data_IF_897232255591
#
_entry.id   IF_897232255591
#
_cell.length_a   1.000
_cell.length_b   1.000
_cell.length_c   1.000
_cell.angle_alpha   90.00
_cell.angle_beta   90.00
_cell.angle_gamma   90.00
#
_symmetry.space_group_name_H-M   'P 1'
#
loop_
_entity.id
_entity.type
_entity.pdbx_description
1 polymer ?
#
# COMPACT_ATOMS: atom_id res chain seq x y z
N UNK A 1 -13.98 -9.03 21.97
CA UNK A 1 -13.45 -9.83 20.45
C UNK A 1 -14.78 -10.50 20.57
N UNK A 2 -15.80 -10.70 19.46
CA UNK A 2 -16.89 -11.39 19.24
C UNK A 2 -16.98 -12.83 19.02
N UNK A 3 -17.62 -14.19 20.00
CA UNK A 3 -17.68 -15.54 19.66
C UNK A 3 -17.01 -15.99 18.17
N UNK A 4 -16.01 -15.86 18.02
CA UNK A 4 -15.38 -16.97 16.46
C UNK A 4 -16.28 -18.61 16.10
N UNK A 5 -16.58 -18.83 17.82
CA UNK A 5 -17.29 -20.02 17.52
C UNK A 5 -18.87 -19.65 16.61
N UNK A 6 -19.58 -18.78 17.00
CA UNK A 6 -21.37 -18.23 16.16
C UNK A 6 -20.34 -18.16 14.86
N UNK A 7 -19.80 -17.89 14.09
CA UNK A 7 -19.31 -17.61 13.04
C UNK A 7 -18.73 -18.59 12.10
N UNK A 8 -18.10 -19.29 13.22
CA UNK A 8 -17.50 -20.61 12.34
C UNK A 8 -18.57 -21.49 12.16
N UNK A 9 -19.60 -22.14 13.00
CA UNK A 9 -20.59 -22.64 13.06
C UNK A 9 -21.21 -22.46 11.60
N UNK A 10 -21.62 -20.50 11.72
CA UNK A 10 -22.76 -20.44 10.48
C UNK A 10 -22.23 -20.93 9.26
N UNK A 11 -20.53 -21.13 9.38
CA UNK A 11 -19.67 -20.69 7.82
C UNK A 11 -19.76 -22.39 7.35
N UNK A 12 -19.71 -23.01 8.48
CA UNK A 12 -19.17 -24.88 8.79
C UNK A 12 -20.77 -25.11 7.70
N UNK A 13 -22.40 -24.39 8.83
CA UNK A 13 -23.48 -24.63 8.19
C UNK A 13 -23.91 -24.42 6.19
N UNK A 14 -22.92 -23.01 6.26
CA UNK A 14 -23.68 -22.51 4.93
C UNK A 14 -22.33 -23.66 3.49
N UNK A 15 -21.31 -23.67 4.15
CA UNK A 15 -20.76 -24.64 3.39
C UNK A 15 -21.69 -26.00 3.06
N UNK A 16 -22.02 -26.75 3.84
CA UNK A 16 -22.70 -27.94 4.23
C UNK A 16 -24.00 -27.54 3.11
N UNK A 17 -25.01 -26.79 3.11
CA UNK A 17 -25.54 -26.31 2.52
C UNK A 17 -25.36 -26.10 0.99
N UNK A 18 -24.25 -25.43 1.05
CA UNK A 18 -23.23 -25.52 -0.44
C UNK A 18 -23.29 -26.89 -1.12
N UNK A 19 -22.79 -27.37 -0.50
CA UNK A 19 -22.02 -29.12 -0.63
C UNK A 19 -23.34 -29.98 -1.42
N UNK A 20 -24.43 -29.62 -0.87
CA UNK A 20 -25.89 -30.10 -1.07
C UNK A 20 -26.80 -29.64 -1.88
N UNK A 21 -26.10 -28.20 -2.59
CA UNK A 21 -27.13 -27.78 -3.42
C UNK A 21 -27.02 -27.87 -4.69
N UNK A 22 -27.78 -28.02 -5.39
CA UNK A 22 -27.67 -28.70 -6.90
C UNK A 22 -27.26 -27.75 -8.25
N UNK A 23 -27.21 -26.49 -7.38
CA UNK A 23 -27.06 -25.29 -8.44
C UNK A 23 -25.44 -24.70 -8.59
N UNK A 24 -24.76 -25.22 -7.39
CA UNK A 24 -23.09 -24.81 -7.52
C UNK A 24 -22.45 -25.94 -7.52
N UNK A 25 -21.06 -25.85 -8.79
CA UNK A 25 -20.20 -27.04 -8.95
C UNK A 25 -18.81 -26.79 -8.10
N UNK A 26 -19.16 -25.63 -7.56
CA UNK A 26 -18.11 -25.38 -6.26
C UNK A 26 -18.08 -23.79 -6.07
N UNK A 27 -17.68 -23.29 -4.50
CA UNK A 27 -17.42 -22.38 -4.15
C UNK A 27 -15.91 -22.06 -3.57
N UNK A 28 -15.85 -20.70 -3.39
CA UNK A 28 -14.91 -20.09 -2.39
C UNK A 28 -15.66 -19.01 -1.45
N UNK A 29 -15.14 -19.29 -0.29
CA UNK A 29 -15.50 -17.90 0.89
C UNK A 29 -14.58 -17.40 1.49
N UNK A 30 -14.33 -16.28 1.22
CA UNK A 30 -13.47 -15.54 1.99
C UNK A 30 -14.36 -14.81 3.50
N UNK A 31 -13.40 -14.65 4.21
CA UNK A 31 -14.31 -14.03 5.46
C UNK A 31 -12.97 -13.16 6.16
N UNK A 32 -13.61 -11.64 6.10
CA UNK A 32 -12.79 -10.95 6.64
C UNK A 32 -13.56 -10.35 8.55
N UNK A 33 -12.85 -10.01 9.17
CA UNK A 33 -13.50 -9.40 10.24
C UNK A 33 -11.98 -8.63 10.77
N UNK A 34 -12.64 -7.38 10.68
CA UNK A 34 -11.52 -6.18 10.94
C UNK A 34 -12.53 -5.36 12.67
N UNK A 35 -11.24 -5.19 13.44
CA UNK A 35 -12.01 -4.80 14.88
C UNK A 35 -10.53 -3.02 14.50
N UNK A 36 -11.22 -2.00 13.98
CA UNK A 36 -10.29 -0.89 14.16
C UNK A 36 -10.58 -0.04 15.42
N UNK A 37 -9.62 0.81 15.75
CA UNK A 37 -9.75 1.49 16.44
C UNK A 37 -8.58 3.12 16.60
N UNK A 38 -9.12 3.86 16.71
CA UNK A 38 -8.20 5.09 16.22
C UNK A 38 -8.61 6.14 17.13
N UNK A 39 -7.89 7.22 16.95
CA UNK A 39 -7.45 8.28 17.77
C UNK A 39 -6.91 9.37 17.12
N UNK A 40 -7.63 10.58 16.50
CA UNK A 40 -7.60 11.80 15.80
C UNK A 40 -7.44 13.06 16.49
N UNK A 41 -6.34 13.84 15.69
CA UNK A 41 -6.28 15.50 16.30
C UNK A 41 -6.62 16.37 14.86
N UNK A 42 -6.75 17.51 15.23
CA UNK A 42 -6.78 18.59 13.98
C UNK A 42 -6.56 19.62 14.65
N UNK A 43 -5.87 20.80 14.12
CA UNK A 43 -5.43 21.74 14.32
C UNK A 43 -5.89 22.47 15.67
N UNK A 44 -7.05 22.08 15.98
CA UNK A 44 -8.12 23.29 17.45
C UNK A 44 -8.06 22.19 18.35
N UNK A 45 -8.38 21.04 17.89
CA UNK A 45 -9.03 19.62 18.81
C UNK A 45 -8.23 18.33 18.44
N UNK A 46 -8.20 17.67 19.81
CA UNK A 46 -7.93 16.55 19.89
C UNK A 46 -9.24 15.56 20.06
N UNK A 47 -9.58 14.93 19.41
CA UNK A 47 -10.51 13.89 19.56
C UNK A 47 -11.63 14.76 19.40
N UNK A 48 -12.13 14.95 18.51
CA UNK A 48 -13.24 16.30 18.34
C UNK A 48 -14.39 15.36 17.57
N UNK A 49 -15.57 16.48 17.04
CA UNK A 49 -16.54 15.33 16.71
C UNK A 49 -16.45 14.78 15.27
N UNK A 50 -15.56 15.67 14.79
CA UNK A 50 -14.95 15.28 13.21
C UNK A 50 -14.14 14.02 13.25
N UNK A 51 -13.09 13.82 13.99
CA UNK A 51 -11.90 12.96 14.23
C UNK A 51 -12.28 12.03 15.57
N UNK A 52 -13.36 11.61 16.46
CA UNK A 52 -13.33 11.54 17.17
C UNK A 52 -12.56 10.03 17.64
N UNK A 53 -12.39 9.78 18.96
CA UNK A 53 -11.64 8.31 19.18
C UNK A 53 -13.08 7.64 19.06
N UNK A 54 -12.69 6.33 17.86
CA UNK A 54 -13.61 5.67 17.52
C UNK A 54 -13.05 4.18 17.20
N UNK A 55 -14.34 3.40 17.98
CA UNK A 55 -14.16 1.87 17.54
C UNK A 55 -15.33 1.62 16.57
N UNK A 56 -14.81 0.76 15.74
CA UNK A 56 -14.98 -0.10 14.31
C UNK A 56 -15.39 -1.09 14.38
N UNK A 57 -16.10 -1.71 14.23
CA UNK A 57 -16.04 -3.07 13.33
C UNK A 57 -16.64 -3.57 11.87
N UNK A 58 -15.91 -3.89 11.11
CA UNK A 58 -16.23 -4.50 9.90
C UNK A 58 -16.07 -6.03 9.23
N UNK A 59 -17.24 -6.57 8.78
CA UNK A 59 -17.34 -7.63 8.30
C UNK A 59 -17.35 -7.71 7.06
N UNK A 60 -16.68 -8.80 6.39
CA UNK A 60 -16.75 -8.76 4.89
C UNK A 60 -16.86 -9.88 4.38
N UNK A 61 -17.19 -10.39 3.58
CA UNK A 61 -17.64 -11.87 3.58
C UNK A 61 -17.26 -11.72 1.74
N UNK A 62 -16.65 -12.39 0.69
CA UNK A 62 -16.51 -12.05 -0.66
C UNK A 62 -17.03 -13.98 -0.85
N UNK A 63 -17.66 -13.90 -1.80
CA UNK A 63 -18.32 -15.77 -2.06
C UNK A 63 -18.33 -15.46 -3.48
N UNK A 64 -16.94 -16.34 -3.87
CA UNK A 64 -16.94 -16.70 -5.40
C UNK A 64 -17.69 -18.32 -5.59
N UNK A 65 -18.35 -18.42 -7.02
CA UNK A 65 -19.08 -19.27 -7.20
C UNK A 65 -19.32 -19.71 -8.98
N UNK A 66 -18.56 -21.37 -8.81
CA UNK A 66 -19.10 -21.81 -10.30
C UNK A 66 -20.59 -22.63 -10.24
N UNK A 67 -21.26 -22.20 -11.26
CA UNK A 67 -22.64 -22.65 -10.99
C UNK A 67 -22.76 -24.30 -12.12
N UNK A 68 -23.88 -25.22 -12.27
CA UNK A 68 -23.59 -25.98 -12.76
C UNK A 68 -23.91 -25.77 -14.34
N UNK A 69 -24.33 -24.80 -14.49
CA UNK A 69 -24.42 -24.78 -15.78
C UNK A 69 -23.38 -23.94 -16.49
N UNK A 70 -22.26 -23.67 -16.07
CA UNK A 70 -20.95 -23.42 -16.70
C UNK A 70 -20.77 -21.79 -16.10
N UNK A 71 -22.21 -20.90 -15.51
CA UNK A 71 -21.82 -19.69 -14.95
C UNK A 71 -21.11 -19.57 -13.70
N UNK A 72 -20.43 -18.34 -13.75
CA UNK A 72 -20.01 -18.12 -12.36
C UNK A 72 -20.16 -16.86 -11.74
N UNK A 73 -20.13 -16.53 -10.58
CA UNK A 73 -20.68 -15.22 -9.67
C UNK A 73 -19.74 -15.20 -8.88
N UNK A 74 -19.37 -13.57 -8.57
CA UNK A 74 -18.41 -13.13 -7.21
C UNK A 74 -19.09 -12.07 -6.26
N UNK A 75 -19.94 -12.39 -5.66
CA UNK A 75 -20.68 -11.90 -4.57
C UNK A 75 -19.91 -10.72 -3.12
N UNK A 76 -19.96 -10.00 -2.80
CA UNK A 76 -19.70 -9.43 -1.86
C UNK A 76 -20.97 -9.26 -0.49
N UNK A 77 -20.90 -9.25 0.47
CA UNK A 77 -21.51 -9.36 1.96
C UNK A 77 -20.73 -8.31 2.81
N UNK A 78 -21.59 -7.34 3.84
CA UNK A 78 -21.35 -7.38 4.79
C UNK A 78 -21.84 -8.11 6.21
N UNK A 79 -22.31 -9.38 6.19
CA UNK A 79 -22.67 -10.50 6.93
C UNK A 79 -22.76 -11.89 5.86
N UNK A 80 -22.70 -13.00 6.71
CA UNK A 80 -22.67 -14.26 6.33
C UNK A 80 -24.04 -14.43 5.88
N UNK A 81 -24.39 -14.63 4.40
CA UNK A 81 -25.56 -15.01 3.93
C UNK A 81 -26.20 -16.61 4.38
N UNK A 82 -27.23 -16.66 4.00
CA UNK A 82 -27.97 -17.87 3.96
C UNK A 82 -28.01 -18.75 2.52
N UNK A 83 -28.55 -19.78 2.47
CA UNK A 83 -27.94 -20.64 1.12
C UNK A 83 -29.43 -20.00 0.01
N UNK A 84 -30.57 -19.28 0.50
CA UNK A 84 -31.61 -18.80 -0.59
C UNK A 84 -31.39 -18.01 -1.05
N UNK A 85 -30.75 -16.97 -0.41
CA UNK A 85 -30.20 -15.31 -0.27
C UNK A 85 -28.90 -15.89 -1.26
N UNK A 86 -28.05 -16.62 -1.11
CA UNK A 86 -26.89 -16.98 -2.14
C UNK A 86 -27.13 -17.43 -3.53
N UNK A 87 -28.27 -18.14 -3.65
CA UNK A 87 -28.75 -18.93 -4.73
C UNK A 87 -29.44 -17.80 -5.42
N UNK A 88 -30.43 -16.95 -4.73
CA UNK A 88 -31.33 -15.95 -5.73
C UNK A 88 -30.24 -14.91 -5.79
N UNK A 89 -29.07 -14.43 -5.24
CA UNK A 89 -28.84 -13.71 -5.72
C UNK A 89 -27.22 -14.09 -7.11
N UNK A 90 -26.77 -15.34 -6.90
CA UNK A 90 -26.17 -16.00 -7.97
C UNK A 90 -26.82 -15.78 -9.39
N UNK A 91 -28.53 -16.67 -8.95
CA UNK A 91 -29.06 -16.74 -10.32
C UNK A 91 -29.23 -15.33 -11.27
N UNK A 92 -29.41 -14.06 -10.29
CA UNK A 92 -29.69 -12.36 -10.93
C UNK A 92 -28.40 -12.13 -11.17
N UNK A 93 -27.05 -12.31 -10.61
CA UNK A 93 -25.77 -11.92 -11.27
C UNK A 93 -24.76 -12.68 -11.96
N UNK A 94 -25.16 -13.88 -11.95
CA UNK A 94 -24.25 -15.26 -12.45
C UNK A 94 -23.88 -14.74 -14.03
N UNK A 95 -22.54 -15.03 -14.53
CA UNK A 95 -22.37 -14.46 -16.03
C UNK A 95 -21.22 -15.53 -16.94
N UNK A 96 -21.23 -16.03 -17.93
CA UNK A 96 -20.33 -16.95 -19.05
C UNK A 96 -19.44 -16.11 -18.85
N UNK A 97 -18.05 -16.61 -18.42
CA UNK A 97 -17.00 -16.02 -19.06
C UNK A 97 -16.10 -17.18 -19.63
N UNK A 98 -15.39 -16.74 -20.70
CA UNK A 98 -14.16 -17.85 -21.79
C UNK A 98 -13.12 -18.13 -20.85
N UNK A 99 -12.83 -17.56 -19.30
CA UNK A 99 -12.17 -18.17 -19.04
C UNK A 99 -12.72 -18.74 -17.56
N UNK A 100 -12.66 -19.53 -16.67
CA UNK A 100 -13.50 -20.12 -15.62
C UNK A 100 -12.94 -19.44 -14.40
N UNK A 101 -13.79 -19.01 -13.76
CA UNK A 101 -13.00 -18.72 -11.90
C UNK A 101 -11.73 -20.19 -11.51
N UNK A 102 -10.69 -19.65 -10.77
CA UNK A 102 -10.15 -20.73 -10.58
C UNK A 102 -10.06 -20.25 -8.82
N UNK A 103 -10.11 -21.76 -8.15
CA UNK A 103 -10.39 -21.34 -6.67
C UNK A 103 -8.46 -21.54 -5.95
N UNK A 104 -8.48 -21.12 -4.73
CA UNK A 104 -7.08 -21.28 -4.26
C UNK A 104 -6.82 -23.00 -4.11
N UNK A 105 -5.84 -22.79 -4.47
CA UNK A 105 -5.31 -24.74 -4.28
C UNK A 105 -4.52 -24.67 -3.24
N UNK A 106 -4.80 -26.18 -1.71
CA UNK A 106 -4.53 -26.72 -1.00
C UNK A 106 -3.09 -25.93 -0.26
N UNK A 107 -2.25 -25.47 -0.79
CA UNK A 107 -1.22 -25.49 -0.80
C UNK A 107 -0.62 -23.52 -0.08
N UNK A 108 -0.04 -23.49 0.68
CA UNK A 108 0.71 -22.27 1.36
C UNK A 108 1.57 -23.03 1.52
N UNK A 109 2.56 -21.77 0.97
CA UNK A 109 4.21 -22.15 0.88
C UNK A 109 4.63 -21.71 2.19
N UNK A 110 4.34 -20.47 2.90
CA UNK A 110 4.83 -20.56 4.28
C UNK A 110 3.88 -19.61 4.49
N UNK A 111 3.42 -19.73 6.32
CA UNK A 111 2.55 -18.67 7.07
C UNK A 111 3.63 -18.00 8.13
N UNK A 112 3.44 -16.45 7.33
CA UNK A 112 4.39 -15.80 8.69
C UNK A 112 3.46 -15.16 9.51
N UNK A 113 4.25 -14.15 10.90
CA UNK A 113 3.43 -13.77 11.67
C UNK A 113 2.92 -13.10 11.52
N UNK A 114 1.68 -12.60 11.44
CA UNK A 114 1.28 -11.49 11.25
C UNK A 114 0.36 -10.51 12.05
N UNK A 115 -0.26 -10.98 13.52
CA UNK A 115 -0.61 -10.71 14.44
C UNK A 115 0.40 -10.65 15.70
N UNK A 116 0.44 -9.42 16.49
CA UNK A 116 1.20 -9.41 17.42
C UNK A 116 0.25 -9.05 18.83
N UNK A 117 0.40 -10.00 19.86
CA UNK A 117 -0.92 -9.63 20.68
C UNK A 117 -0.31 -8.72 21.57
N UNK A 118 1.01 -8.29 21.82
CA UNK A 118 1.20 -7.04 22.55
C UNK A 118 0.75 -5.98 21.97
N UNK A 119 0.36 -5.69 20.31
CA UNK A 119 -0.47 -4.77 20.13
C UNK A 119 -2.06 -4.79 20.55
N UNK A 120 -2.55 -5.76 20.70
CA UNK A 120 -3.96 -6.09 21.42
C UNK A 120 -3.73 -5.70 22.96
N UNK A 121 -2.78 -5.94 23.60
CA UNK A 121 -2.64 -5.48 24.95
C UNK A 121 -2.49 -3.73 25.37
N UNK A 122 -1.21 -3.29 24.47
CA UNK A 122 -1.13 -1.89 24.43
C UNK A 122 -2.79 -0.86 23.89
N UNK A 123 -3.51 -1.38 22.80
CA UNK A 123 -4.66 -0.85 22.41
C UNK A 123 -5.99 -0.97 23.51
N UNK A 124 -5.93 -2.68 24.05
CA UNK A 124 -7.23 -2.85 25.02
C UNK A 124 -7.05 -3.00 26.54
N UNK A 125 -5.67 -2.79 26.87
CA UNK A 125 -5.63 -2.57 28.56
C UNK A 125 -5.08 -1.42 28.26
N UNK A 126 -3.81 -0.57 27.73
CA UNK A 126 -3.03 0.46 27.77
C UNK A 126 -3.46 1.78 27.00
N UNK A 127 -4.90 1.49 26.92
CA UNK A 127 -5.47 2.73 26.10
C UNK A 127 -5.63 4.25 26.52
N UNK A 128 -5.06 4.31 27.52
CA UNK A 128 -5.13 5.91 28.31
C UNK A 128 -3.86 6.08 27.63
N UNK A 129 -2.54 5.60 27.57
CA UNK A 129 -1.40 5.60 27.72
C UNK A 129 -1.32 5.93 25.64
N UNK A 130 -2.26 5.36 25.14
CA UNK A 130 -2.32 5.57 23.84
C UNK A 130 -2.91 6.96 23.37
N UNK A 131 -3.71 7.45 24.05
CA UNK A 131 -4.60 9.03 24.31
C UNK A 131 -3.62 10.02 24.23
N UNK A 132 -2.74 9.49 25.16
CA UNK A 132 -1.32 10.80 26.30
C UNK A 132 -0.49 10.97 24.82
N UNK A 133 0.13 9.76 24.11
CA UNK A 133 1.05 9.20 22.82
C UNK A 133 0.49 10.23 22.09
N UNK A 134 -0.96 10.07 21.52
CA UNK A 134 -1.46 11.17 20.22
C UNK A 134 -1.37 12.74 20.92
N UNK A 135 -1.69 12.97 22.12
CA UNK A 135 -1.49 14.39 22.27
C UNK A 135 -0.31 15.09 22.33
N UNK A 136 0.78 13.91 22.64
CA UNK A 136 2.38 14.39 22.31
C UNK A 136 2.48 14.54 21.01
N UNK A 137 2.36 14.13 19.96
CA UNK A 137 2.31 13.96 18.85
C UNK A 137 1.84 15.19 18.37
N UNK A 138 0.16 15.13 18.69
CA UNK A 138 -0.41 16.76 18.51
C UNK A 138 0.09 18.41 18.74
N UNK A 139 0.82 18.52 20.38
CA UNK A 139 1.73 19.28 21.06
C UNK A 139 3.04 19.72 19.74
N UNK A 140 3.62 18.67 19.60
CA UNK A 140 4.66 18.51 18.78
C UNK A 140 4.21 19.01 17.81
N UNK A 141 3.28 18.80 16.58
CA UNK A 141 2.64 19.02 15.30
C UNK A 141 3.16 20.83 15.53
N UNK A 142 1.69 21.52 16.41
CA UNK A 142 1.42 22.35 16.76
C UNK A 142 2.75 23.64 16.66
N UNK A 143 3.91 23.12 17.15
CA UNK A 143 5.11 23.96 17.68
C UNK A 143 5.76 24.08 16.00
N UNK A 144 4.78 23.31 14.54
CA UNK A 144 5.74 23.34 13.51
C UNK A 144 5.09 23.66 12.67
N UNK A 145 3.79 23.86 12.44
CA UNK A 145 2.68 23.98 11.45
C UNK A 145 1.15 25.08 12.43
N UNK A 146 0.74 25.49 11.05
CA UNK A 146 -0.35 26.49 11.80
C UNK A 146 -2.04 25.53 11.70
N UNK A 147 -1.47 24.64 10.78
CA UNK A 147 -2.76 23.75 10.01
C UNK A 147 -1.90 22.01 10.41
N UNK A 148 -2.54 21.58 11.35
CA UNK A 148 -2.11 20.36 11.22
C UNK A 148 -3.15 18.93 11.46
N UNK A 149 -2.94 18.18 10.81
CA UNK A 149 -4.26 16.75 11.28
C UNK A 149 -3.02 15.16 11.38
N UNK A 150 -3.87 15.14 12.55
CA UNK A 150 -3.01 13.69 12.68
C UNK A 150 -3.76 12.55 13.15
N UNK A 151 -3.35 10.92 13.00
CA UNK A 151 -4.15 9.87 13.20
C UNK A 151 -3.40 8.74 13.34
N UNK A 152 -4.03 8.50 14.63
CA UNK A 152 -3.26 6.89 14.96
C UNK A 152 -4.43 5.99 14.93
N UNK A 153 -3.80 5.39 14.54
CA UNK A 153 -5.07 3.81 14.69
C UNK A 153 -4.51 2.21 14.20
N UNK A 154 -5.17 1.77 15.19
CA UNK A 154 -5.06 0.31 14.82
C UNK A 154 -6.05 -0.74 14.41
N UNK A 155 -5.66 -1.57 13.61
CA UNK A 155 -6.30 -2.57 13.07
C UNK A 155 -6.34 -3.96 13.96
N UNK A 156 -7.02 -4.84 13.87
CA UNK A 156 -6.96 -6.05 14.34
C UNK A 156 -8.21 -7.00 13.56
N UNK A 157 -7.57 -8.03 12.64
CA UNK A 157 -8.25 -8.52 11.60
C UNK A 157 -8.20 -10.31 12.04
N UNK A 158 -9.54 -10.76 11.60
CA UNK A 158 -9.29 -12.16 11.05
C UNK A 158 -9.92 -12.90 9.74
N UNK A 159 -9.33 -13.43 9.31
CA UNK A 159 -9.13 -13.72 8.16
C UNK A 159 -9.51 -15.43 8.07
N UNK A 160 -10.00 -16.02 6.81
CA UNK A 160 -10.66 -17.20 6.84
C UNK A 160 -11.20 -17.30 5.17
N UNK A 161 -10.63 -18.36 4.55
CA UNK A 161 -10.48 -18.47 3.57
C UNK A 161 -10.48 -20.08 3.66
N UNK A 162 -12.20 -20.24 2.77
CA UNK A 162 -12.68 -21.56 2.56
C UNK A 162 -13.06 -22.13 1.34
N UNK A 163 -12.65 -23.02 0.50
CA UNK A 163 -13.40 -23.23 -0.66
C UNK A 163 -13.68 -25.19 -0.79
N UNK A 164 -14.36 -25.37 -1.93
CA UNK A 164 -14.85 -26.67 -3.02
C UNK A 164 -13.50 -27.78 -2.57
N UNK A 165 -12.55 -27.17 -2.97
CA UNK A 165 -11.38 -28.15 -2.70
C UNK A 165 -10.37 -28.13 -1.94
N UNK A 166 -11.11 -28.12 -0.70
CA UNK A 166 -10.82 -28.58 0.41
C UNK A 166 -10.01 -27.53 1.43
N UNK A 167 -9.57 -26.06 0.78
CA UNK A 167 -8.69 -25.20 1.45
C UNK A 167 -9.61 -24.67 2.57
N UNK A 168 -8.90 -24.96 3.69
CA UNK A 168 -9.43 -23.98 4.74
C UNK A 168 -8.33 -23.31 5.91
N UNK A 169 -8.01 -21.77 5.32
CA UNK A 169 -6.98 -20.73 5.82
C UNK A 169 -7.68 -20.25 6.47
N UNK A 170 -6.98 -20.37 8.13
CA UNK A 170 -7.13 -19.07 8.81
C UNK A 170 -5.85 -18.36 9.12
N UNK A 171 -5.70 -16.95 9.28
CA UNK A 171 -5.06 -16.49 9.97
C UNK A 171 -5.75 -15.21 11.09
N UNK A 172 -4.61 -14.16 11.53
CA UNK A 172 -5.03 -12.97 12.15
C UNK A 172 -3.62 -12.20 11.78
N UNK A 173 -4.13 -10.59 12.03
CA UNK A 173 -3.16 -9.89 11.96
C UNK A 173 -3.56 -8.06 12.74
N UNK A 174 -2.54 -7.43 13.21
CA UNK A 174 -2.82 -6.51 14.15
C UNK A 174 -1.71 -5.63 13.12
N UNK A 175 -2.02 -4.41 12.65
CA UNK A 175 -1.40 -3.34 11.84
C UNK A 175 -1.74 -2.48 12.89
N UNK A 176 -0.49 -1.47 12.98
CA UNK A 176 -0.79 0.07 13.32
C UNK A 176 -0.01 0.94 12.74
N UNK A 177 -0.81 2.44 12.48
CA UNK A 177 -0.64 3.59 11.62
C UNK A 177 -0.38 4.56 12.50
N UNK A 178 0.71 5.72 12.28
CA UNK A 178 0.26 7.32 12.34
C UNK A 178 0.49 7.57 11.43
N UNK A 179 -0.16 8.38 10.98
CA UNK A 179 -0.52 9.95 9.80
C UNK A 179 -0.43 10.88 10.43
N UNK A 180 0.54 12.16 9.76
CA UNK A 180 0.30 13.18 10.48
C UNK A 180 0.48 14.04 8.94
N UNK A 181 0.01 15.28 8.79
CA UNK A 181 -0.11 15.93 7.53
C UNK A 181 0.29 17.53 7.93
N UNK A 182 1.59 17.85 8.14
CA UNK A 182 2.03 19.53 8.37
C UNK A 182 1.54 20.20 6.78
N UNK A 183 0.56 21.39 7.37
CA UNK A 183 0.37 22.30 6.59
C UNK A 183 -0.89 22.04 5.58
N UNK A 184 -0.96 20.66 4.81
CA UNK A 184 -1.31 20.30 3.51
C UNK A 184 0.17 20.09 2.93
N UNK A 185 1.58 20.42 3.29
CA UNK A 185 2.94 20.31 2.54
C UNK A 185 3.14 19.22 2.52
N UNK A 186 3.54 18.81 4.09
CA UNK A 186 4.61 17.68 4.45
C UNK A 186 3.96 16.61 5.30
N UNK A 187 3.70 15.37 4.22
CA UNK A 187 3.10 14.19 5.06
C UNK A 187 4.13 13.63 5.86
N UNK A 188 3.40 12.70 6.80
CA UNK A 188 4.50 11.47 7.70
C UNK A 188 3.33 10.65 7.81
N UNK A 189 4.18 9.06 7.41
CA UNK A 189 3.33 8.06 7.68
C UNK A 189 4.43 6.90 8.41
N UNK A 190 3.86 6.30 8.93
CA UNK A 190 4.28 4.95 9.88
C UNK A 190 3.71 3.89 10.37
N UNK A 191 3.58 2.78 9.44
CA UNK A 191 3.35 1.36 9.68
C UNK A 191 4.08 0.07 10.42
N UNK A 192 2.99 -0.58 11.15
CA UNK A 192 3.86 -1.58 11.81
C UNK A 192 3.18 -2.79 12.50
N UNK A 193 3.41 -4.25 11.97
CA UNK A 193 2.84 -4.97 12.56
C UNK A 193 3.05 -5.29 14.18
N UNK A 194 3.81 -4.72 14.77
CA UNK A 194 4.03 -3.97 16.28
C UNK A 194 3.75 -2.45 16.81
N UNK A 195 3.98 -2.77 18.13
CA UNK A 195 3.65 -1.20 18.60
C UNK A 195 4.56 -0.79 18.62
N UNK A 196 4.21 0.62 17.73
CA UNK A 196 4.96 1.76 17.37
C UNK A 196 5.93 2.21 18.78
N UNK A 197 6.56 2.76 18.44
CA UNK A 197 7.35 2.92 19.68
C UNK A 197 7.37 4.83 19.53
N UNK A 198 6.62 5.26 20.37
CA UNK A 198 6.23 6.54 19.97
C UNK A 198 7.63 7.94 20.41
N UNK A 199 8.59 7.04 21.15
CA UNK A 199 10.14 7.88 20.81
C UNK A 199 10.85 8.38 19.91
N UNK A 200 10.63 6.92 18.93
CA UNK A 200 10.95 7.06 17.85
C UNK A 200 10.41 7.89 16.63
N UNK A 201 8.96 7.81 16.85
CA UNK A 201 7.66 8.53 15.99
C UNK A 201 8.41 9.60 16.44
N UNK A 202 8.81 10.40 17.18
CA UNK A 202 8.58 11.79 18.04
C UNK A 202 10.26 12.02 17.03
N UNK A 203 11.21 11.69 17.16
CA UNK A 203 12.14 12.25 16.45
C UNK A 203 12.19 12.21 15.12
N UNK A 204 11.12 11.01 14.20
CA UNK A 204 11.30 11.72 12.91
C UNK A 204 10.20 12.86 12.67
N UNK A 205 8.65 12.45 13.05
CA UNK A 205 8.27 13.85 13.11
C UNK A 205 9.30 15.23 13.56
N UNK A 206 9.68 15.20 14.40
CA UNK A 206 10.61 16.60 14.39
C UNK A 206 11.87 16.92 13.11
N UNK A 207 12.06 16.09 12.14
CA UNK A 207 12.60 16.05 11.44
C UNK A 207 11.64 16.63 10.01
N UNK A 208 10.41 16.34 9.77
CA UNK A 208 9.75 16.31 8.95
C UNK A 208 9.10 17.94 9.12
N UNK A 209 9.06 18.21 10.43
CA UNK A 209 8.80 18.97 11.30
C UNK A 209 9.43 20.84 10.66
N UNK A 210 10.70 20.14 11.22
CA UNK A 210 11.90 21.13 10.43
C UNK A 210 11.90 21.33 9.02
N UNK A 211 11.47 20.24 8.25
CA UNK A 211 10.92 20.42 6.86
C UNK A 211 9.95 21.39 6.27
N UNK A 212 9.12 21.24 7.24
CA UNK A 212 7.79 22.21 7.12
C UNK A 212 8.05 23.24 7.09
N UNK A 213 8.52 23.92 9.29
CA UNK A 213 8.77 25.34 8.63
C UNK A 213 9.72 25.93 7.65
N UNK A 214 10.72 24.92 7.34
CA UNK A 214 12.14 25.34 6.11
C UNK A 214 10.88 25.82 5.05
N UNK A 215 9.51 25.51 4.26
CA UNK A 215 8.90 26.13 3.85
C UNK A 215 8.15 26.95 3.82
N UNK A 216 7.78 27.82 5.29
CA UNK A 216 7.32 28.56 5.39
C UNK A 216 8.18 30.00 5.29
N UNK A 217 9.37 29.78 5.32
CA UNK A 217 10.48 30.99 5.12
C UNK A 217 10.27 32.16 4.11
N UNK A 218 10.43 33.11 4.23
CA UNK A 218 9.46 34.23 3.81
C UNK A 218 10.70 34.55 2.33
N UNK A 219 12.12 33.98 2.28
CA UNK A 219 12.89 34.43 1.14
C UNK A 219 12.34 33.13 0.33
N UNK A 220 11.88 33.40 -0.98
CA UNK A 220 11.60 32.75 -1.86
C UNK A 220 12.72 32.36 -2.75
N UNK A 221 13.27 31.18 -2.99
CA UNK A 221 14.32 31.25 -4.20
C UNK A 221 13.61 31.43 -5.32
N UNK A 222 13.96 32.54 -6.27
CA UNK A 222 13.43 32.16 -7.61
C UNK A 222 13.87 31.23 -8.18
N UNK A 223 13.45 30.77 -9.32
CA UNK A 223 13.89 29.67 -10.47
C UNK A 223 15.02 29.80 -11.11
N UNK A 224 16.31 29.78 -10.50
CA UNK A 224 17.55 30.18 -10.89
C UNK A 224 17.97 29.11 -11.90
N UNK A 225 19.21 28.85 -12.37
CA UNK A 225 20.19 27.67 -12.83
C UNK A 225 19.98 26.56 -12.07
N UNK A 226 20.25 27.00 -10.75
CA UNK A 226 20.56 25.95 -9.46
C UNK A 226 19.13 25.19 -9.41
N UNK A 227 18.10 25.63 -9.39
CA UNK A 227 16.87 25.04 -9.60
C UNK A 227 16.59 23.68 -10.87
N UNK A 228 17.03 24.41 -12.06
CA UNK A 228 16.70 23.96 -12.87
C UNK A 228 17.98 22.49 -12.99
N UNK A 229 19.14 22.69 -12.46
CA UNK A 229 20.09 21.96 -12.16
C UNK A 229 19.96 21.10 -11.76
N UNK A 230 19.08 20.64 -10.82
CA UNK A 230 19.27 20.40 -9.18
C UNK A 230 19.22 18.79 -9.56
N UNK A 231 19.23 17.69 -8.91
CA UNK A 231 18.99 16.37 -8.93
C UNK A 231 17.35 16.82 -7.98
N UNK A 232 16.33 15.82 -8.22
CA UNK A 232 15.25 15.95 -7.81
C UNK A 232 15.51 14.57 -6.55
N UNK A 233 14.52 14.77 -5.61
CA UNK A 233 14.95 13.60 -4.54
C UNK A 233 13.12 13.86 -4.13
N UNK A 234 12.49 12.89 -4.35
CA UNK A 234 11.06 12.67 -3.89
C UNK A 234 10.78 12.22 -2.52
N UNK A 235 10.16 12.27 -1.96
CA UNK A 235 10.06 11.48 -0.24
C UNK A 235 9.09 10.62 -0.61
N UNK A 236 8.75 9.79 0.78
CA UNK A 236 8.20 8.26 0.84
C UNK A 236 6.90 9.13 0.45
N UNK A 237 5.99 8.16 0.03
CA UNK A 237 4.80 8.81 -0.27
C UNK A 237 4.64 9.23 -1.66
N UNK A 238 5.22 10.23 -1.68
CA UNK A 238 5.20 10.82 -2.98
C UNK A 238 5.60 10.16 -3.85
N UNK A 239 7.10 9.31 -3.75
CA UNK A 239 7.75 8.60 -4.87
C UNK A 239 6.62 7.07 -5.40
N UNK A 240 6.34 6.50 -4.18
CA UNK A 240 5.34 5.35 -4.26
C UNK A 240 3.85 6.07 -4.91
N UNK A 241 3.24 7.07 -5.12
CA UNK A 241 2.18 7.18 -5.72
C UNK A 241 2.35 7.50 -7.07
N UNK A 242 3.49 8.09 -7.33
CA UNK A 242 4.53 8.16 -8.75
C UNK A 242 4.00 7.06 -9.54
N UNK A 243 5.21 6.21 -8.79
CA UNK A 243 5.60 5.00 -9.26
C UNK A 243 4.18 3.98 -9.24
N UNK A 244 3.35 3.62 -8.66
CA UNK A 244 2.10 2.83 -8.50
C UNK A 244 1.01 3.57 -9.79
N UNK A 245 0.67 4.84 -9.78
CA UNK A 245 0.26 5.52 -10.78
C UNK A 245 1.24 4.93 -12.65
N UNK A 246 2.44 5.05 -12.65
CA UNK A 246 2.97 5.65 -13.79
C UNK A 246 3.98 4.07 -14.18
N UNK A 247 4.12 2.74 -13.33
CA UNK A 247 4.63 2.10 -13.47
C UNK A 247 3.65 0.89 -13.09
N UNK A 248 3.45 0.84 -11.70
CA UNK A 248 2.03 -0.63 -11.13
C UNK A 248 1.29 -0.35 -12.20
N UNK A 249 0.39 0.67 -12.36
CA UNK A 249 -0.38 0.48 -13.49
C UNK A 249 -0.43 -1.16 -14.82
N UNK A 250 1.20 -0.86 -15.67
CA UNK A 250 1.54 -1.53 -16.64
C UNK A 250 2.21 -2.77 -16.50
N UNK A 251 2.34 -3.30 -14.93
CA UNK A 251 2.98 -4.28 -14.63
C UNK A 251 1.21 -5.40 -14.29
N UNK A 252 0.24 -4.75 -13.94
CA UNK A 252 -0.95 -5.29 -14.25
C UNK A 252 -2.00 -5.90 -15.00
N UNK A 253 -2.00 -7.75 -14.75
CA UNK A 253 -2.12 -8.66 -15.58
C UNK A 253 -3.17 -8.45 -16.06
N UNK A 254 -4.07 -7.92 -15.99
CA UNK A 254 -5.87 -7.10 -16.27
C UNK A 254 -5.52 -6.35 -17.38
N UNK A 255 -4.88 -5.08 -16.96
CA UNK A 255 -4.44 -3.92 -17.98
C UNK A 255 -3.58 -4.35 -19.09
N UNK A 256 -2.27 -5.56 -18.88
CA UNK A 256 -1.86 -6.43 -19.83
C UNK A 256 -2.63 -6.98 -21.05
N UNK A 257 -3.08 -8.01 -20.63
CA UNK A 257 -4.33 -8.63 -21.09
C UNK A 257 -4.98 -8.03 -22.13
N UNK A 258 -5.89 -6.45 -21.57
CA UNK A 258 -6.62 -5.41 -21.85
C UNK A 258 -5.98 -4.69 -23.39
N UNK A 259 -4.41 -4.76 -23.39
CA UNK A 259 -3.56 -3.85 -24.34
C UNK A 259 -3.57 -2.64 -23.71
N UNK A 260 -4.05 -2.63 -22.40
CA UNK A 260 -4.13 -0.70 -21.56
C UNK A 260 -2.59 -0.82 -21.07
N UNK A 261 -1.75 -1.64 -21.35
CA UNK A 261 -0.86 -1.60 -20.25
C UNK A 261 0.24 -1.15 -21.54
N UNK A 262 1.47 -0.36 -21.33
CA UNK A 262 2.98 -0.19 -22.11
C UNK A 262 3.43 -1.40 -22.49
N UNK A 263 3.57 -2.55 -21.93
CA UNK A 263 3.87 -3.77 -21.81
C UNK A 263 3.04 -5.33 -22.29
N UNK A 264 3.66 -5.56 -23.23
CA UNK A 264 2.94 -7.05 -23.31
C UNK A 264 3.88 -8.31 -22.31
N UNK A 265 2.98 -9.55 -22.44
CA UNK A 265 3.43 -10.84 -21.75
C UNK A 265 4.72 -11.03 -21.96
N UNK A 266 5.02 -10.55 -23.37
CA UNK A 266 6.27 -11.30 -24.01
C UNK A 266 7.64 -10.66 -23.79
N UNK A 267 7.16 -9.24 -23.17
CA UNK A 267 8.46 -8.58 -22.80
C UNK A 267 8.62 -8.51 -21.36
N UNK A 268 8.24 -9.57 -20.19
CA UNK A 268 8.89 -9.79 -18.85
C UNK A 268 9.87 -11.15 -19.42
N UNK A 269 10.85 -10.98 -18.89
CA UNK A 269 12.14 -11.75 -18.82
C UNK A 269 13.21 -11.02 -20.08
N UNK A 270 12.95 -9.93 -20.64
CA UNK A 270 13.82 -9.41 -21.83
C UNK A 270 13.73 -7.84 -22.27
N UNK A 271 12.73 -6.88 -21.86
CA UNK A 271 12.84 -5.82 -21.79
C UNK A 271 13.60 -4.98 -20.44
N UNK A 272 14.22 -4.27 -21.03
CA UNK A 272 14.47 -3.25 -19.86
C UNK A 272 13.85 -1.79 -19.82
N UNK A 273 13.59 -1.73 -18.49
CA UNK A 273 12.87 0.19 -18.26
C UNK A 273 13.32 0.54 -17.25
N UNK A 274 14.45 0.58 -16.88
CA UNK A 274 15.09 0.94 -15.84
C UNK A 274 16.81 0.92 -16.34
N UNK A 275 17.14 1.47 -15.41
CA UNK A 275 18.80 1.52 -15.39
C UNK A 275 19.10 0.33 -14.48
N UNK A 276 20.26 -0.56 -15.59
CA UNK A 276 20.46 -1.98 -14.45
C UNK A 276 20.93 -1.94 -12.92
N UNK A 277 21.27 -0.93 -12.45
CA UNK A 277 21.13 -0.55 -10.83
C UNK A 277 19.61 -0.60 -10.31
N UNK A 278 18.82 -0.51 -10.52
CA UNK A 278 17.52 -0.04 -10.10
C UNK A 278 16.62 -1.54 -10.30
N UNK A 279 16.58 -2.40 -8.95
CA UNK A 279 15.45 -3.02 -8.68
C UNK A 279 14.38 -3.21 -8.06
N UNK A 280 13.76 -3.58 -7.86
CA UNK A 280 12.07 -3.80 -7.31
C UNK A 280 11.95 -5.11 -7.07
N UNK A 281 11.53 -5.50 -5.61
CA UNK A 281 11.50 -7.16 -5.45
C UNK A 281 10.24 -7.19 -4.10
N UNK A 282 9.71 -7.83 -4.41
CA UNK A 282 8.65 -8.31 -3.32
C UNK A 282 9.26 -9.22 -2.21
N UNK A 283 9.19 -9.08 -0.86
CA UNK A 283 8.89 -10.16 0.14
C UNK A 283 8.25 -9.87 1.20
N UNK A 284 7.32 -10.61 0.68
CA UNK A 284 6.05 -10.86 1.59
C UNK A 284 5.83 -12.30 2.53
N UNK A 285 7.17 -12.35 2.65
CA UNK A 285 7.23 -13.71 3.39
C UNK A 285 8.27 -13.62 4.74
N UNK A 286 8.18 -12.34 5.17
CA UNK A 286 8.71 -11.82 6.45
C UNK A 286 7.83 -11.81 7.54
N UNK A 287 8.30 -12.30 8.71
CA UNK A 287 7.36 -11.99 10.41
C UNK A 287 7.11 -10.79 10.42
N UNK A 288 6.19 -10.22 10.72
CA UNK A 288 6.00 -8.84 11.62
C UNK A 288 6.50 -7.62 10.55
N UNK A 289 6.87 -7.94 9.72
CA UNK A 289 6.68 -6.58 8.16
C UNK A 289 5.67 -6.40 8.13
N UNK A 290 5.23 -5.10 7.96
CA UNK A 290 4.06 -4.68 7.23
C UNK A 290 3.41 -4.60 5.72
N UNK A 291 4.43 -5.31 5.15
CA UNK A 291 4.34 -5.73 3.85
C UNK A 291 3.99 -7.17 3.51
N UNK A 292 4.28 -7.44 4.53
CA UNK A 292 3.70 -9.58 4.36
C UNK A 292 2.50 -9.55 4.32
N UNK A 293 2.04 -10.74 3.91
CA UNK A 293 0.95 -11.28 3.15
C UNK A 293 0.82 -12.72 3.12
N UNK A 294 0.25 -13.34 3.67
CA UNK A 294 -0.20 -14.91 3.84
C UNK A 294 -1.16 -15.21 2.60
N UNK A 295 -2.52 -14.89 2.95
CA UNK A 295 -3.18 -14.64 1.58
C UNK A 295 -4.10 -14.15 1.71
N UNK A 296 -5.03 -13.66 0.35
CA UNK A 296 -6.64 -12.63 0.84
C UNK A 296 -7.63 -13.58 0.27
N UNK A 297 -8.65 -12.77 -0.24
CA UNK A 297 -10.07 -13.44 -0.83
C UNK A 297 -9.38 -13.74 -2.17
N UNK A 298 -8.86 -13.19 -3.13
CA UNK A 298 -7.92 -13.81 -4.17
C UNK A 298 -7.53 -15.51 -4.24
N UNK A 299 -7.60 -15.90 -3.28
CA UNK A 299 -7.01 -17.33 -2.75
C UNK A 299 -5.29 -17.40 -3.60
N UNK A 300 -4.76 -15.80 -3.49
CA UNK A 300 -3.74 -15.36 -3.76
C UNK A 300 -2.64 -15.84 -2.60
N UNK A 301 -1.68 -16.29 -2.35
CA UNK A 301 -0.51 -16.06 -1.25
C UNK A 301 0.90 -15.55 -1.22
N UNK A 302 1.04 -15.22 -0.23
CA UNK A 302 2.35 -14.50 -0.10
C UNK A 302 3.52 -15.18 -0.81
N UNK A 303 4.32 -14.27 -0.96
CA UNK A 303 5.54 -14.32 -2.38
C UNK A 303 6.86 -13.42 -2.22
N UNK A 304 7.53 -14.42 -2.52
CA UNK A 304 9.32 -13.70 -2.74
C UNK A 304 9.59 -13.31 -4.65
N UNK A 305 9.97 -12.34 -4.51
CA UNK A 305 9.87 -12.04 -6.23
C UNK A 305 10.46 -11.09 -6.99
N UNK A 306 10.79 -10.76 -7.77
CA UNK A 306 11.39 -10.13 -8.61
C UNK A 306 10.43 -9.32 -9.51
N UNK A 307 9.73 -8.35 -9.54
CA UNK A 307 9.22 -7.30 -10.54
C UNK A 307 10.08 -6.64 -11.40
N UNK A 308 11.40 -5.93 -11.24
CA UNK A 308 11.96 -5.87 -11.89
C UNK A 308 13.63 -5.98 -10.72
N UNK A 309 14.81 -6.19 -12.14
CA UNK A 309 15.61 -6.96 -12.22
C UNK A 309 16.30 -6.56 -13.04
N UNK A 310 17.82 -5.82 -12.74
CA UNK A 310 19.18 -5.17 -13.31
C UNK A 310 18.28 -4.41 -14.18
N UNK A 311 17.24 -3.41 -14.27
CA UNK A 311 16.63 -2.79 -14.88
C UNK A 311 15.39 -3.21 -15.46
N UNK A 312 15.43 -4.82 -15.58
CA UNK A 312 14.42 -5.57 -16.49
C UNK A 312 13.04 -5.75 -16.12
N UNK A 313 11.94 -6.11 -16.99
CA UNK A 313 10.63 -6.80 -16.13
C UNK A 313 11.25 -7.84 -15.84
N UNK A 314 10.47 -8.78 -14.88
CA UNK A 314 10.80 -9.95 -14.79
C UNK A 314 9.02 -10.53 -14.11
N UNK A 315 8.44 -10.27 -13.64
CA UNK A 315 6.86 -10.90 -13.42
C UNK A 315 6.55 -9.17 -13.61
N UNK A 316 5.14 -10.19 -13.84
CA UNK A 316 3.84 -9.51 -13.98
C UNK A 316 3.01 -9.60 -12.97
N UNK A 317 2.29 -8.45 -12.28
CA UNK A 317 1.00 -8.80 -11.46
C UNK A 317 -0.51 -9.57 -11.60
N UNK A 318 -0.51 -11.00 -11.68
CA UNK A 318 -0.91 -11.68 -11.68
C UNK A 318 -2.49 -11.90 -11.12
N UNK A 319 -3.71 -12.39 -11.22
CA UNK A 319 -4.89 -13.18 -10.28
C UNK A 319 -4.40 -14.70 -10.49
N UNK A 320 -4.90 -15.91 -9.94
CA UNK A 320 -5.03 -16.87 -9.76
C UNK A 320 -4.91 -17.11 -11.70
N UNK A 321 -6.11 -16.58 -12.35
CA UNK A 321 -6.93 -16.81 -13.75
C UNK A 321 -5.60 -17.02 -14.55
N UNK A 322 -4.95 -15.47 -14.46
CA UNK A 322 -4.03 -15.33 -15.30
C UNK A 322 -2.76 -15.94 -14.96
N UNK A 323 -2.54 -16.02 -13.98
CA UNK A 323 -1.56 -17.29 -13.58
C UNK A 323 -1.11 -17.98 -14.64
N UNK A 324 -2.44 -18.83 -14.55
CA UNK A 324 -2.84 -20.29 -14.98
C UNK A 324 -2.61 -20.10 -16.44
N UNK A 325 -2.86 -19.10 -17.05
CA UNK A 325 -2.78 -18.74 -18.43
C UNK A 325 -1.61 -18.27 -19.23
N UNK A 326 -0.80 -17.00 -17.94
CA UNK A 326 -0.27 -17.04 -18.82
C UNK A 326 1.65 -17.98 -18.40
N UNK A 327 1.54 -18.65 -17.39
CA UNK A 327 2.30 -19.48 -16.47
C UNK A 327 2.94 -18.60 -15.67
N UNK A 328 2.25 -17.62 -14.92
CA UNK A 328 4.01 -17.01 -14.47
C UNK A 328 3.16 -16.58 -12.92
N UNK A 329 3.93 -16.53 -11.72
CA UNK A 329 3.05 -16.42 -10.37
C UNK A 329 1.58 -15.77 -10.03
N UNK A 330 0.83 -16.04 -9.48
CA UNK A 330 0.20 -15.16 -8.89
C UNK A 330 0.21 -14.37 -8.01
N UNK A 331 0.29 -13.08 -7.93
CA UNK A 331 0.94 -12.03 -7.12
C UNK A 331 -0.31 -11.33 -6.67
N UNK A 332 -0.26 -10.82 -5.43
CA UNK A 332 -0.91 -9.37 -4.91
C UNK A 332 0.30 -7.95 -4.28
N UNK A 333 -0.28 -7.50 -5.01
CA UNK A 333 0.62 -5.96 -4.46
C UNK A 333 -0.51 -5.02 -4.86
N UNK A 334 -0.44 -3.81 -3.60
CA UNK A 334 -1.27 -2.68 -3.78
C UNK A 334 -0.31 -1.40 -4.29
N UNK A 335 0.53 -1.66 -3.66
CA UNK A 335 1.78 0.05 -4.28
C UNK A 335 3.07 -1.02 -4.47
N UNK A 336 4.02 -0.18 -5.40
CA UNK A 336 5.47 -0.16 -5.03
C UNK A 336 6.27 0.17 -4.05
N UNK A 337 5.31 1.01 -3.22
CA UNK A 337 6.06 1.74 -1.76
C UNK A 337 6.08 0.04 -1.01
N UNK A 338 5.22 -0.98 -0.77
CA UNK A 338 5.99 -2.02 -0.35
C UNK A 338 6.94 -3.09 -1.40
N UNK A 339 7.54 -2.58 -2.15
CA UNK A 339 8.22 -3.18 -2.50
C UNK A 339 9.69 -3.12 -2.01
N UNK A 340 10.76 -3.79 -2.01
CA UNK A 340 12.04 -3.43 -1.16
C UNK A 340 13.33 -3.32 -3.03
N UNK A 341 13.70 -1.98 -2.21
CA UNK A 341 14.93 -1.66 -3.43
C UNK A 341 15.95 -2.42 -3.42
N UNK A 342 17.21 -2.82 -4.49
CA UNK A 342 17.84 -3.57 -3.97
C UNK A 342 19.20 -2.57 -3.46
N UNK A 343 19.37 -1.63 -4.01
CA UNK A 343 20.20 -0.59 -3.69
C UNK A 343 19.92 0.72 -3.07
N UNK A 344 20.58 1.02 -1.74
CA UNK A 344 20.01 2.43 -1.15
C UNK A 344 21.17 3.73 -1.13
N UNK A 345 21.27 4.25 -2.04
CA UNK A 345 22.16 5.67 -1.51
C UNK A 345 22.35 5.79 -0.65
N UNK A 346 23.35 6.83 0.38
CA UNK A 346 23.02 7.04 2.07
C UNK A 346 22.23 8.72 1.63
N UNK A 347 21.29 9.29 2.55
CA UNK A 347 21.08 10.73 2.59
C UNK A 347 22.48 11.75 2.31
N UNK A 348 23.03 11.39 3.12
CA UNK A 348 24.82 12.15 3.50
C UNK A 348 25.45 11.89 2.64
N UNK A 349 25.81 10.95 1.46
CA UNK A 349 26.50 10.59 0.23
C UNK A 349 25.60 11.75 -0.62
N UNK A 350 24.26 11.89 -0.96
CA UNK A 350 23.95 12.70 -1.86
C UNK A 350 23.85 13.49 -1.74
N UNK A 351 24.06 14.36 -0.33
CA UNK A 351 24.34 16.14 0.46
C UNK A 351 25.75 16.01 0.03
N UNK A 352 26.47 15.07 -0.11
CA UNK A 352 28.07 15.24 -0.70
C UNK A 352 28.39 15.97 -1.78
N UNK A 353 27.86 15.30 -3.06
CA UNK A 353 27.93 15.16 -4.13
C UNK A 353 27.88 16.30 -4.73
N UNK A 354 28.21 17.81 -4.35
CA UNK A 354 28.17 18.74 -4.74
C UNK A 354 27.13 19.53 -5.89
N UNK A 355 26.28 18.62 -6.04
CA UNK A 355 25.21 19.32 -6.68
C UNK A 355 23.98 19.56 -5.59
N UNK A 356 23.29 20.64 -6.56
CA UNK A 356 22.13 21.19 -5.95
C UNK A 356 21.22 20.20 -5.74
N UNK A 357 20.55 19.51 -4.55
CA UNK A 357 19.39 18.81 -4.23
C UNK A 357 17.86 19.72 -4.20
N UNK A 358 17.05 19.22 -4.92
CA UNK A 358 15.48 19.49 -4.66
C UNK A 358 14.25 18.53 -4.58
N UNK A 359 14.19 18.94 -2.87
CA UNK A 359 13.66 17.91 -2.36
C UNK A 359 12.33 18.10 -2.22
N UNK A 360 11.00 17.30 -2.85
CA UNK A 360 10.00 17.44 -2.88
C UNK A 360 8.93 16.22 -2.16
N UNK A 361 8.29 16.97 -1.59
CA UNK A 361 7.45 16.19 -0.34
C UNK A 361 6.16 16.10 -0.89
N UNK A 362 5.52 16.21 -1.75
CA UNK A 362 4.49 16.23 -2.36
C UNK A 362 4.19 16.85 -3.94
N UNK A 363 3.65 15.55 -4.78
CA UNK A 363 3.26 16.31 -6.43
C UNK A 363 1.27 16.38 -6.03
N UNK A 364 1.07 17.40 -6.81
CA UNK A 364 -0.23 17.35 -6.78
C UNK A 364 -1.01 16.72 -8.21
N UNK A 365 -1.99 16.50 -8.31
CA UNK A 365 -2.50 16.02 -10.01
C UNK A 365 -1.97 14.63 -10.57
N UNK A 366 -1.14 13.49 -9.77
CA UNK A 366 -0.14 12.48 -10.25
C UNK A 366 -1.32 11.41 -10.98
N UNK A 367 -3.11 11.53 -10.77
CA UNK A 367 -3.80 10.96 -11.13
C UNK A 367 -4.25 11.50 -12.64
N UNK A 368 -3.84 12.45 -13.13
CA UNK A 368 -3.71 12.93 -14.65
C UNK A 368 -2.82 12.83 -15.44
N UNK A 369 -1.36 12.15 -14.82
CA UNK A 369 -0.52 11.58 -15.29
C UNK A 369 -0.93 10.47 -16.34
N UNK A 370 0.17 10.03 -17.67
CA UNK A 370 -0.62 9.44 -18.41
C UNK A 370 0.60 8.14 -18.38
N UNK A 371 0.13 7.15 -17.94
CA UNK A 371 0.21 5.54 -17.63
C UNK A 371 1.37 4.76 -18.76
N UNK A 372 0.40 5.32 -19.52
CA UNK A 372 0.80 4.46 -20.66
C UNK A 372 2.38 4.91 -21.46
N UNK A 373 2.18 5.94 -21.95
CA UNK A 373 3.40 6.54 -22.59
C UNK A 373 4.26 6.95 -21.15
N UNK A 374 4.15 7.41 -19.88
CA UNK A 374 4.80 7.33 -18.91
C UNK A 374 5.37 8.86 -18.66
N UNK A 375 4.30 9.66 -19.59
CA UNK A 375 4.29 11.49 -19.40
C UNK A 375 3.69 11.99 -18.35
N UNK A 376 4.42 12.74 -17.61
CA UNK A 376 3.84 13.40 -16.79
C UNK A 376 4.08 15.00 -16.67
N UNK A 377 3.55 16.01 -16.13
CA UNK A 377 3.48 17.12 -16.04
C UNK A 377 3.11 17.99 -14.30
N UNK A 378 3.93 17.49 -13.44
CA UNK A 378 3.10 17.58 -11.98
C UNK A 378 3.29 19.00 -11.48
N UNK A 379 2.52 19.72 -10.85
CA UNK A 379 2.88 20.52 -9.67
C UNK A 379 3.74 20.07 -8.37
N UNK A 380 4.68 20.60 -7.95
CA UNK A 380 5.14 20.54 -6.82
C UNK A 380 5.00 21.92 -6.13
N UNK A 381 4.06 22.01 -5.36
CA UNK A 381 3.63 23.33 -4.72
C UNK A 381 4.92 23.51 -3.68
N UNK A 382 5.80 22.75 -3.47
CA UNK A 382 6.28 23.09 -2.45
C UNK A 382 7.52 22.23 -2.45
N UNK A 383 9.05 22.59 -2.84
CA UNK A 383 10.30 22.23 -2.29
C UNK A 383 11.22 22.70 -1.77
N UNK A 384 12.28 22.27 -1.74
CA UNK A 384 13.55 22.71 -0.90
C UNK A 384 14.50 22.10 -1.46
N UNK A 385 15.30 23.72 -1.93
CA UNK A 385 16.60 23.30 -2.55
C UNK A 385 17.84 23.43 -1.14
N UNK A 386 18.29 22.31 -1.48
CA UNK A 386 20.06 22.08 -0.78
C UNK A 386 20.79 22.40 -1.58
N UNK A 387 21.69 23.50 -1.41
CA UNK A 387 23.20 23.89 -2.48
C UNK A 387 24.16 23.44 -1.76
N UNK A 388 24.18 22.63 -1.05
CA UNK A 388 25.55 21.93 -0.21
C UNK A 388 25.77 23.08 0.73
N UNK A 389 25.07 23.83 1.53
CA UNK A 389 25.51 25.07 2.31
C UNK A 389 23.88 25.55 2.85
N UNK A 390 22.89 25.54 2.56
CA UNK A 390 21.63 26.26 3.05
C UNK A 390 20.37 25.04 2.17
N UNK A 391 19.57 25.01 2.87
CA UNK A 391 17.95 24.98 2.57
C UNK A 391 17.38 26.02 2.26
N UNK A 392 16.56 26.23 1.03
CA UNK A 392 15.92 27.27 0.48
C UNK A 392 14.75 26.95 -0.05
N UNK A 393 13.46 27.30 0.61
CA UNK A 393 12.41 27.22 0.06
C UNK A 393 12.14 27.61 -1.59
N UNK A 394 11.33 26.77 -2.51
CA UNK A 394 11.03 26.35 -3.43
C UNK A 394 9.79 26.27 -3.74
N UNK A 395 8.60 27.43 -4.48
CA UNK A 395 7.03 27.66 -4.77
C UNK A 395 6.70 27.18 -5.96
N UNK A 396 6.04 27.03 -6.54
CA UNK A 396 5.34 27.05 -8.00
C UNK A 396 6.15 26.10 -9.00
N UNK A 397 6.14 24.69 -8.52
CA UNK A 397 7.18 24.22 -9.63
C UNK A 397 6.77 23.51 -10.52
N UNK A 398 6.91 23.10 -11.51
CA UNK A 398 6.06 21.62 -12.11
C UNK A 398 7.51 21.05 -12.96
N UNK A 399 6.98 19.61 -12.57
CA UNK A 399 8.54 18.53 -12.87
C UNK A 399 7.63 18.08 -14.30
N UNK A 400 7.94 18.08 -15.13
CA UNK A 400 7.90 17.50 -16.36
C UNK A 400 9.06 16.68 -16.69
N UNK A 401 8.37 15.51 -17.44
CA UNK A 401 9.38 14.37 -17.59
C UNK A 401 8.22 12.98 -18.40
N UNK A 402 9.35 11.99 -18.46
CA UNK A 402 8.65 10.45 -18.52
C UNK A 402 9.50 9.91 -17.68
N UNK A 403 8.15 9.28 -17.08
CA UNK A 403 8.95 8.12 -15.67
C UNK A 403 9.85 6.76 -16.04
N UNK A 404 9.50 6.53 -17.93
CA UNK A 404 10.61 5.32 -18.00
C UNK A 404 12.21 6.05 -18.90
N UNK A 405 12.00 7.40 -19.10
CA UNK A 405 13.52 8.30 -19.54
C UNK A 405 14.28 8.36 -17.62
N UNK A 406 13.31 8.67 -16.84
CA UNK A 406 13.81 8.59 -15.38
C UNK A 406 14.68 7.68 -15.13
N UNK A 407 13.74 6.60 -15.04
CA UNK A 407 14.30 5.15 -14.79
C UNK A 407 15.52 4.89 -15.17
N UNK A 408 15.46 4.73 -16.80
CA UNK A 408 16.49 4.97 -17.36
C UNK A 408 17.61 6.11 -17.22
N UNK A 409 17.80 6.74 -16.42
CA UNK A 409 18.86 7.53 -15.80
C UNK A 409 19.87 7.03 -14.38
N UNK A 410 21.24 6.78 -15.43
CA UNK A 410 21.89 5.71 -14.24
C UNK A 410 22.04 6.84 -12.80
N UNK A 411 21.50 8.09 -12.85
CA UNK A 411 22.13 9.25 -11.67
C UNK A 411 20.59 8.59 -11.18
N UNK A 412 19.50 7.90 -11.21
CA UNK A 412 18.21 7.64 -11.23
C UNK A 412 18.46 6.44 -9.63
N UNK A 413 18.33 6.82 -8.49
CA UNK A 413 18.79 5.77 -6.89
C UNK A 413 17.48 5.64 -5.92
N UNK A 414 17.27 4.99 -5.21
CA UNK A 414 16.46 5.04 -4.10
C UNK A 414 17.47 5.71 -3.49
N UNK A 415 17.08 6.27 -2.11
CA UNK A 415 18.01 6.82 -0.89
C UNK A 415 17.23 6.60 0.22
N UNK A 416 17.88 6.56 1.27
CA UNK A 416 17.88 6.07 2.56
C UNK A 416 17.69 7.40 3.32
N UNK A 417 16.59 7.91 3.73
CA UNK A 417 16.67 9.62 4.21
C UNK A 417 16.68 9.28 6.16
N UNK A 418 17.62 10.44 6.13
CA UNK A 418 17.59 9.77 7.58
C UNK A 418 17.01 9.61 8.67
N UNK A 419 15.52 9.39 8.43
CA UNK A 419 14.44 8.92 9.26
C UNK A 419 14.44 7.53 9.07
N UNK A 420 15.48 6.94 8.07
CA UNK A 420 15.72 5.62 7.96
C UNK A 420 14.45 5.05 6.92
N UNK A 421 13.06 5.78 6.27
CA UNK A 421 12.74 5.55 5.50
C UNK A 421 13.75 5.79 3.57
N UNK A 422 12.87 5.62 2.55
CA UNK A 422 12.95 4.97 0.98
C UNK A 422 12.69 6.32 0.42
N UNK A 423 13.27 7.48 -0.02
CA UNK A 423 13.28 8.26 -1.06
C UNK A 423 13.47 7.86 -2.24
N UNK A 424 13.47 8.49 -3.59
CA UNK A 424 13.93 8.69 -4.76
C UNK A 424 14.40 9.73 -5.71
N UNK A 425 15.54 9.29 -5.59
CA UNK A 425 16.71 10.16 -6.33
C UNK A 425 16.10 10.05 -7.84
N UNK A 426 15.84 11.13 -8.53
CA UNK A 426 15.49 11.25 -10.06
C UNK A 426 17.00 11.66 -10.85
#
# INVERSE_FOLDING_TARGET
MIDNDLLSYKLEKLQTELEKSSLFEGYQIYLENNHKIRVGFDQDYFADLYDPIKHSQIMRVEIRLKLTDQRQAKLEFGYLPDITELENRAKQLAYTSKTPIVFASSKLEKYVKLFDKSQLEAWGQDFATRIEEVARISSLTKSFSQTNYGLRQVDFSSYRLVNSDGVDWHDRYSHESILVDLDSRVGFSQRSLRPIDISSTIKRLEYYGRLSQGYQAKSLYHQDSAVKNSRVVLLPGCWEELLDQLLLANLIGTSIEAGQSRFGFEDFGKKLVAHPGFDLKIDQLVDYDYRSYNFGSGGITGKKLDLVKDGRLVTPILDLKLSQKYHYPATHLESLGDCLPSSLIKWQELLSSKESILIIPSLLGIHTAQAITGDYSLPAPHAILFDGQKYRPVENLILNSNTFSDLMNPSTNFCQLPTGEVGLSL
#
